data_IF_348845892700
#
_entry.id   IF_348845892700
#
_cell.length_a   1.000
_cell.length_b   1.000
_cell.length_c   1.000
_cell.angle_alpha   90.00
_cell.angle_beta   90.00
_cell.angle_gamma   90.00
#
_symmetry.space_group_name_H-M   'P 1'
#
loop_
_entity.id
_entity.type
_entity.pdbx_description
1 polymer ?
#
# COMPACT_ATOMS: atom_id res chain seq x y z
N UNK A 1 -33.81 23.75 9.07
CA UNK A 1 -34.05 22.57 9.88
C UNK A 1 -33.37 22.74 11.26
N UNK A 2 -33.93 22.76 12.14
CA UNK A 2 -33.52 23.10 13.56
C UNK A 2 -32.23 22.18 14.11
N UNK A 3 -31.50 23.30 14.85
CA UNK A 3 -30.32 22.50 14.98
C UNK A 3 -30.80 21.49 16.23
N UNK A 4 -30.97 21.72 17.23
CA UNK A 4 -32.01 20.56 17.90
C UNK A 4 -32.43 19.49 17.56
N UNK A 5 -33.18 19.52 16.27
CA UNK A 5 -33.42 18.20 15.61
C UNK A 5 -32.35 17.29 15.10
N UNK A 6 -31.76 18.12 14.30
CA UNK A 6 -30.33 17.69 13.75
C UNK A 6 -29.58 16.86 15.02
N UNK A 7 -29.48 17.26 16.35
CA UNK A 7 -28.65 16.84 17.24
C UNK A 7 -29.35 15.36 18.12
N UNK A 8 -30.85 15.67 17.89
CA UNK A 8 -31.58 14.59 18.25
C UNK A 8 -31.17 13.44 17.21
N UNK A 9 -31.53 14.07 15.55
CA UNK A 9 -30.97 12.42 14.92
C UNK A 9 -29.74 11.84 14.89
N UNK A 10 -28.53 13.01 15.21
CA UNK A 10 -27.43 12.12 15.53
C UNK A 10 -27.33 11.73 16.52
N UNK A 11 -28.03 11.61 17.81
CA UNK A 11 -28.06 11.37 19.03
C UNK A 11 -28.73 9.40 18.90
N UNK A 12 -30.04 9.65 18.10
CA UNK A 12 -30.50 8.90 17.95
C UNK A 12 -29.89 7.88 16.90
N UNK A 13 -28.71 8.39 16.26
CA UNK A 13 -28.37 7.14 15.26
C UNK A 13 -26.98 6.69 16.29
N UNK A 14 -26.13 7.54 17.04
CA UNK A 14 -25.24 7.04 17.75
C UNK A 14 -25.72 6.08 18.82
N UNK A 15 -27.01 5.97 19.01
CA UNK A 15 -27.51 5.31 20.09
C UNK A 15 -28.47 4.06 19.79
N UNK A 16 -28.02 3.89 18.53
CA UNK A 16 -29.04 2.90 17.90
C UNK A 16 -28.00 1.69 17.95
N UNK A 17 -29.12 0.59 18.70
CA UNK A 17 -28.21 -0.97 19.23
C UNK A 17 -28.63 -1.72 18.08
N UNK A 18 -29.01 -1.27 16.79
CA UNK A 18 -29.19 -2.31 15.65
C UNK A 18 -29.17 -1.37 14.48
N UNK A 19 -28.81 -2.01 13.25
CA UNK A 19 -28.52 -1.41 12.06
C UNK A 19 -30.21 -1.18 11.80
N UNK A 20 -30.92 -1.94 12.35
CA UNK A 20 -32.56 -1.89 11.70
C UNK A 20 -33.37 -0.85 12.00
N UNK A 21 -32.74 0.33 12.77
CA UNK A 21 -33.42 0.82 13.87
C UNK A 21 -32.81 2.13 12.84
N UNK A 22 -31.72 1.87 12.34
CA UNK A 22 -30.87 3.39 11.42
C UNK A 22 -31.60 3.46 10.31
N UNK A 23 -32.64 4.27 9.92
CA UNK A 23 -32.97 4.37 8.55
C UNK A 23 -31.89 4.96 7.80
N UNK A 24 -30.77 4.19 7.76
CA UNK A 24 -29.29 4.72 6.84
C UNK A 24 -29.66 4.00 5.81
N UNK A 25 -29.96 4.49 4.54
CA UNK A 25 -30.02 3.41 3.55
C UNK A 25 -28.69 2.42 3.29
N UNK A 26 -29.02 1.33 2.54
CA UNK A 26 -27.91 0.51 2.91
C UNK A 26 -26.75 0.76 2.06
N UNK A 27 -26.70 1.55 0.90
CA UNK A 27 -25.30 2.27 0.34
C UNK A 27 -24.64 3.16 0.98
N UNK A 28 -25.28 3.47 2.22
CA UNK A 28 -24.69 4.47 3.12
C UNK A 28 -24.13 3.54 4.66
N UNK A 29 -24.66 2.62 4.94
CA UNK A 29 -24.30 1.81 6.02
C UNK A 29 -22.70 1.52 6.10
N UNK A 30 -21.66 1.29 5.16
CA UNK A 30 -20.21 1.32 4.97
C UNK A 30 -19.65 2.78 5.29
N UNK A 31 -19.90 3.74 4.67
CA UNK A 31 -19.74 4.96 5.16
C UNK A 31 -20.06 5.03 6.29
N UNK A 32 -21.38 5.20 7.32
CA UNK A 32 -21.17 4.82 8.31
C UNK A 32 -20.66 4.10 9.28
N UNK A 33 -20.55 2.71 9.05
CA UNK A 33 -19.31 2.17 9.83
C UNK A 33 -18.36 2.45 9.94
N UNK A 34 -17.52 3.36 8.80
CA UNK A 34 -16.22 3.70 8.94
C UNK A 34 -16.29 5.08 9.94
N UNK A 35 -17.03 5.85 9.39
CA UNK A 35 -17.42 6.68 10.17
C UNK A 35 -17.12 6.85 12.25
N UNK A 36 -17.93 5.74 12.09
CA UNK A 36 -18.32 5.47 14.06
C UNK A 36 -17.09 4.84 14.06
N UNK A 37 -16.18 3.87 12.96
CA UNK A 37 -14.71 3.49 13.60
C UNK A 37 -14.10 4.93 13.76
N UNK A 38 -13.45 5.63 12.92
CA UNK A 38 -13.49 7.00 13.06
C UNK A 38 -13.58 7.83 14.17
N UNK A 39 -13.99 8.00 14.91
CA UNK A 39 -14.82 8.61 15.89
C UNK A 39 -14.19 8.04 17.09
N UNK A 40 -14.26 6.99 16.87
CA UNK A 40 -13.90 5.91 18.24
C UNK A 40 -12.72 6.42 18.43
N UNK A 41 -11.51 6.58 17.05
CA UNK A 41 -9.85 6.85 17.34
C UNK A 41 -9.41 8.17 17.57
N UNK A 42 -10.91 9.36 16.86
CA UNK A 42 -10.12 10.56 17.57
C UNK A 42 -10.94 11.11 18.77
N UNK A 43 -11.89 10.28 19.33
CA UNK A 43 -12.29 10.94 20.85
C UNK A 43 -11.17 11.26 21.56
N UNK A 44 -10.40 9.86 21.69
CA UNK A 44 -9.52 10.53 22.87
C UNK A 44 -8.59 11.72 22.61
N UNK A 45 -8.05 11.91 21.57
CA UNK A 45 -7.40 13.00 21.38
C UNK A 45 -8.41 14.15 21.34
N UNK A 46 -9.71 14.10 21.16
CA UNK A 46 -10.28 15.32 21.35
C UNK A 46 -10.35 15.74 23.30
N UNK A 47 -10.98 14.86 23.90
CA UNK A 47 -10.86 14.40 25.39
C UNK A 47 -9.19 15.09 25.94
N UNK A 48 -8.35 14.25 25.33
CA UNK A 48 -7.00 14.92 25.73
C UNK A 48 -6.59 15.97 25.57
N UNK A 49 -6.90 17.16 24.26
CA UNK A 49 -6.98 18.52 24.38
C UNK A 49 -7.91 19.18 25.35
N UNK A 50 -9.50 18.09 25.47
CA UNK A 50 -10.13 19.69 26.89
C UNK A 50 -9.38 19.67 28.11
N UNK A 51 -8.96 18.26 28.53
CA UNK A 51 -8.21 17.74 29.79
C UNK A 51 -6.79 18.96 29.95
N UNK A 52 -6.56 18.94 28.60
CA UNK A 52 -5.39 20.19 28.57
C UNK A 52 -5.63 21.54 28.48
N UNK A 53 -6.72 22.42 28.82
CA UNK A 53 -7.70 23.16 29.00
C UNK A 53 -8.10 24.06 28.01
N UNK A 54 -7.97 23.39 26.54
CA UNK A 54 -8.15 23.76 25.09
C UNK A 54 -9.96 23.76 24.59
N UNK A 55 -10.35 25.20 24.24
CA UNK A 55 -11.72 24.96 23.70
C UNK A 55 -12.12 23.66 23.08
N UNK A 56 -13.71 23.52 22.97
CA UNK A 56 -14.07 22.71 22.22
C UNK A 56 -13.48 22.63 20.42
N UNK A 57 -13.56 23.85 20.00
CA UNK A 57 -13.36 24.54 18.69
C UNK A 57 -11.75 24.38 18.96
N UNK A 58 -10.84 24.56 19.52
CA UNK A 58 -9.43 23.95 19.56
C UNK A 58 -9.02 22.24 19.46
N UNK A 59 -9.51 21.77 20.24
CA UNK A 59 -9.87 20.60 20.11
C UNK A 59 -10.27 20.07 18.98
N UNK A 60 -11.14 20.39 18.30
CA UNK A 60 -11.82 20.01 16.93
C UNK A 60 -10.70 20.28 16.26
N UNK A 61 -9.93 21.18 15.68
CA UNK A 61 -9.12 21.59 14.89
C UNK A 61 -7.83 20.52 15.16
N UNK A 62 -7.45 20.30 16.18
CA UNK A 62 -6.08 19.17 15.98
C UNK A 62 -6.70 17.88 15.87
N UNK A 63 -8.10 17.54 16.42
CA UNK A 63 -8.44 16.10 15.84
C UNK A 63 -8.51 16.48 13.84
N UNK A 64 -8.72 17.23 13.51
CA UNK A 64 -8.97 17.13 12.31
C UNK A 64 -7.72 17.58 11.55
N UNK A 65 -6.68 17.86 11.93
CA UNK A 65 -5.05 17.96 11.78
C UNK A 65 -4.55 16.37 11.93
N UNK A 66 -4.63 15.90 12.66
CA UNK A 66 -3.98 14.46 13.08
C UNK A 66 -4.85 13.07 12.34
N UNK A 67 -6.37 13.22 11.95
CA UNK A 67 -6.89 12.39 11.74
C UNK A 67 -7.37 12.31 10.47
N UNK A 68 -6.98 13.61 9.97
CA UNK A 68 -7.64 14.51 8.61
C UNK A 68 -8.93 14.11 8.20
N UNK A 69 -9.85 15.09 7.91
CA UNK A 69 -11.07 15.20 7.27
C UNK A 69 -11.03 14.70 5.48
N UNK A 70 -11.90 13.13 5.34
CA UNK A 70 -11.94 12.92 4.58
C UNK A 70 -12.88 13.04 3.65
N UNK A 71 -13.69 14.44 4.01
CA UNK A 71 -15.18 14.38 3.66
C UNK A 71 -14.86 15.31 2.33
N UNK A 72 -15.60 15.41 1.68
CA UNK A 72 -15.17 15.83 -0.02
C UNK A 72 -15.35 17.50 -0.28
N UNK A 73 -15.23 18.32 0.50
CA UNK A 73 -15.89 19.66 0.94
C UNK A 73 -14.97 20.39 1.74
N UNK A 74 -13.84 19.40 2.37
CA UNK A 74 -12.99 20.80 3.73
C UNK A 74 -11.26 20.38 2.94
N UNK A 75 -10.93 21.40 2.53
CA UNK A 75 -9.63 21.58 2.51
C UNK A 75 -8.77 21.30 0.95
N UNK A 76 -9.79 20.74 -0.30
CA UNK A 76 -9.31 20.37 -1.47
C UNK A 76 -9.97 21.48 -2.13
N UNK A 77 -8.96 21.52 -3.20
CA UNK A 77 -9.61 22.79 -4.09
C UNK A 77 -10.72 21.82 -5.27
N UNK A 78 -11.38 22.33 -6.11
CA UNK A 78 -12.15 21.58 -7.33
C UNK A 78 -11.40 20.87 -8.30
N UNK A 79 -10.48 21.18 -8.60
CA UNK A 79 -9.13 20.80 -8.84
C UNK A 79 -8.89 18.57 -8.40
N UNK A 80 -8.50 19.34 -7.17
CA UNK A 80 -7.97 18.17 -6.54
C UNK A 80 -8.98 17.40 -6.60
N UNK A 81 -9.94 17.81 -5.66
CA UNK A 81 -11.31 16.55 -5.89
C UNK A 81 -11.92 16.29 -7.09
N UNK A 82 -11.93 16.54 -8.12
CA UNK A 82 -12.40 15.88 -9.27
C UNK A 82 -11.78 15.30 -10.62
N UNK A 83 -9.97 15.52 -10.68
CA UNK A 83 -8.95 15.21 -10.74
C UNK A 83 -7.73 14.37 -9.77
N UNK A 84 -7.26 14.76 -9.06
CA UNK A 84 -6.01 14.34 -8.54
C UNK A 84 -6.28 13.19 -7.45
N UNK A 85 -7.39 13.16 -6.82
CA UNK A 85 -8.12 11.98 -6.41
C UNK A 85 -8.19 10.96 -7.47
N UNK A 86 -8.71 11.14 -8.30
CA UNK A 86 -8.54 9.89 -9.61
C UNK A 86 -7.56 9.24 -9.96
N UNK A 87 -6.51 10.25 -10.37
CA UNK A 87 -5.44 9.66 -10.69
C UNK A 87 -4.17 9.09 -9.33
N UNK A 88 -4.56 9.79 -8.42
CA UNK A 88 -3.19 8.89 -7.40
C UNK A 88 -4.95 8.42 -6.19
N UNK A 89 -4.80 7.12 -6.04
CA UNK A 89 -5.20 6.80 -4.93
C UNK A 89 -4.39 6.82 -3.51
N UNK A 90 -5.64 7.26 -2.51
CA UNK A 90 -5.03 7.99 -1.42
C UNK A 90 -4.24 9.41 -1.17
N UNK A 91 -4.90 10.31 -2.33
CA UNK A 91 -4.37 11.39 -2.37
C UNK A 91 -4.51 12.52 -1.30
N UNK A 92 -5.49 12.40 -0.91
CA UNK A 92 -6.15 13.14 -0.12
C UNK A 92 -5.05 12.68 1.91
N UNK A 93 -4.84 11.58 1.76
CA UNK A 93 -4.08 10.72 2.52
C UNK A 93 -2.33 11.93 2.49
N UNK A 94 -1.86 11.11 1.83
CA UNK A 94 -0.61 12.07 1.35
C UNK A 94 -0.11 13.63 1.16
N UNK A 95 -1.79 14.45 0.64
CA UNK A 95 -1.60 15.74 0.34
C UNK A 95 -1.26 16.30 1.65
N UNK A 96 -2.16 15.67 3.01
CA UNK A 96 -2.54 16.36 4.83
C UNK A 96 -1.27 16.01 5.07
N UNK A 97 -1.25 14.25 5.07
CA UNK A 97 0.10 13.78 5.81
C UNK A 97 1.51 14.46 5.30
N UNK A 98 2.04 14.65 4.23
CA UNK A 98 3.65 15.38 3.88
C UNK A 98 3.77 16.61 4.79
N UNK A 99 2.58 17.93 4.66
CA UNK A 99 2.77 18.56 5.23
C UNK A 99 3.09 18.67 6.55
N UNK A 100 2.30 17.82 7.66
CA UNK A 100 2.04 17.58 8.39
C UNK A 100 3.26 16.49 9.06
N UNK A 101 3.65 15.89 8.73
CA UNK A 101 5.15 14.80 8.50
C UNK A 101 6.44 16.33 8.85
N UNK A 102 6.74 17.10 7.87
CA UNK A 102 7.06 18.17 7.92
C UNK A 102 7.17 19.21 8.92
N UNK A 103 6.08 19.21 9.46
CA UNK A 103 5.73 20.35 10.34
C UNK A 103 6.08 19.84 11.60
N UNK A 104 5.95 18.32 11.95
CA UNK A 104 6.09 17.55 13.17
C UNK A 104 7.72 17.32 13.18
N UNK A 105 8.17 16.93 12.34
CA UNK A 105 9.69 17.03 12.21
C UNK A 105 10.56 18.37 12.30
N UNK A 106 9.81 19.49 12.34
CA UNK A 106 10.25 20.91 12.35
C UNK A 106 10.35 20.95 14.25
N UNK A 107 9.07 20.45 14.32
CA UNK A 107 8.98 20.79 15.80
C UNK A 107 9.14 19.91 16.99
N UNK A 108 9.31 18.99 16.21
CA UNK A 108 9.83 17.49 17.04
C UNK A 108 10.91 16.70 16.56
N UNK A 109 11.95 17.78 16.49
CA UNK A 109 13.24 16.81 15.47
C UNK A 109 13.80 15.64 16.20
N UNK A 110 14.23 15.71 17.85
CA UNK A 110 14.62 14.75 18.23
C UNK A 110 13.68 13.43 18.47
N UNK A 111 12.57 13.21 18.36
CA UNK A 111 11.53 12.03 17.71
C UNK A 111 12.41 11.57 16.40
N UNK A 112 12.04 11.84 15.35
CA UNK A 112 12.58 12.34 14.67
C UNK A 112 14.19 11.29 14.16
N UNK A 113 14.68 11.98 14.70
CA UNK A 113 16.17 11.49 14.88
C UNK A 113 16.33 10.34 16.05
N UNK A 114 15.57 10.14 16.72
CA UNK A 114 15.35 8.30 17.56
C UNK A 114 14.65 7.65 16.60
N UNK A 115 14.11 7.62 15.60
CA UNK A 115 13.16 6.93 15.13
C UNK A 115 14.29 6.33 13.92
N UNK A 116 15.04 7.55 13.32
CA UNK A 116 16.29 6.78 12.33
C UNK A 116 17.39 6.40 13.45
N UNK A 117 17.94 6.56 14.42
CA UNK A 117 18.74 6.24 15.25
C UNK A 117 18.35 4.94 15.47
N UNK A 118 16.97 4.36 15.77
CA UNK A 118 16.32 3.21 16.29
C UNK A 118 16.34 2.14 14.65
N UNK A 119 16.12 2.78 13.42
CA UNK A 119 16.47 1.50 12.16
C UNK A 119 17.88 2.02 12.41
N UNK A 120 19.08 2.85 12.80
CA UNK A 120 20.61 2.10 12.48
C UNK A 120 20.74 1.47 12.97
N UNK A 121 20.05 1.11 14.77
CA UNK A 121 20.56 -0.03 16.03
C UNK A 121 19.86 -1.32 15.65
N UNK A 122 18.65 -1.38 15.11
CA UNK A 122 18.16 -2.68 14.46
C UNK A 122 19.44 -3.48 13.82
N UNK A 123 19.72 -2.93 12.57
CA UNK A 123 21.07 -3.49 11.28
C UNK A 123 21.82 -4.03 12.04
N UNK A 124 23.15 -4.97 12.71
CA UNK A 124 23.78 -5.18 13.10
C UNK A 124 25.18 -5.66 11.92
N UNK A 125 26.37 -5.55 12.44
CA UNK A 125 27.23 -5.23 11.17
C UNK A 125 26.84 -6.02 9.95
N UNK A 126 26.66 -6.93 9.87
CA UNK A 126 26.37 -8.02 8.83
C UNK A 126 25.44 -8.05 8.33
N UNK A 127 24.17 -7.45 8.90
CA UNK A 127 22.79 -7.06 8.32
C UNK A 127 23.00 -5.83 7.56
N UNK A 128 24.15 -5.12 7.89
CA UNK A 128 24.36 -3.55 7.31
C UNK A 128 24.75 -3.94 5.86
N UNK A 129 25.31 -4.96 5.96
CA UNK A 129 26.40 -5.24 4.61
C UNK A 129 25.45 -5.57 3.76
N UNK A 130 24.46 -6.86 3.99
CA UNK A 130 23.28 -7.34 3.53
C UNK A 130 22.34 -6.51 2.87
N UNK A 131 21.63 -5.17 3.74
CA UNK A 131 20.90 -4.15 3.56
C UNK A 131 21.59 -3.27 2.41
N UNK A 132 22.50 -3.20 1.95
CA UNK A 132 23.25 -2.70 0.82
C UNK A 132 23.25 -3.26 -0.50
N UNK A 133 23.06 -4.94 -0.69
CA UNK A 133 22.26 -5.75 -1.61
C UNK A 133 21.20 -6.05 -2.02
N UNK A 134 20.17 -5.20 -1.08
CA UNK A 134 18.73 -5.32 -1.15
C UNK A 134 18.58 -4.25 -2.39
N UNK A 135 17.52 -4.34 -2.81
CA UNK A 135 17.08 -3.31 -3.83
C UNK A 135 16.62 -2.17 -3.58
N UNK A 136 16.66 -1.26 -4.42
CA UNK A 136 16.24 0.46 -4.21
C UNK A 136 15.27 0.42 -3.75
N UNK A 137 14.27 -0.47 -3.72
CA UNK A 137 12.93 0.11 -3.18
C UNK A 137 12.59 -0.18 -2.09
N UNK A 138 13.24 -1.75 -1.23
CA UNK A 138 13.73 -1.93 0.13
C UNK A 138 14.57 -1.29 0.96
N UNK A 139 15.33 -0.77 0.28
CA UNK A 139 16.55 0.17 1.07
C UNK A 139 15.20 1.46 1.28
N UNK A 140 14.27 1.43 0.18
CA UNK A 140 13.80 3.12 1.16
C UNK A 140 12.99 2.86 2.10
N UNK A 141 12.39 1.75 2.50
CA UNK A 141 11.58 1.39 3.34
C UNK A 141 12.02 1.35 5.16
N UNK A 142 11.21 1.17 5.65
CA UNK A 142 11.20 1.30 6.91
C UNK A 142 11.22 -0.69 7.16
N UNK A 143 12.32 -1.07 6.67
CA UNK A 143 12.52 -2.85 7.29
C UNK A 143 13.53 -3.27 8.57
N UNK A 144 12.86 -4.57 8.97
CA UNK A 144 13.46 -4.80 10.26
C UNK A 144 13.63 -6.75 9.46
N UNK A 145 15.27 -6.74 9.99
CA UNK A 145 15.71 -8.00 9.74
C UNK A 145 14.72 -9.05 10.88
N UNK A 146 14.11 -9.99 10.31
CA UNK A 146 13.82 -11.21 11.57
C UNK A 146 14.73 -12.12 11.70
N UNK A 147 14.63 -12.41 12.84
CA UNK A 147 15.81 -13.68 13.30
C UNK A 147 15.62 -14.80 12.07
N UNK A 148 14.88 -15.23 12.23
CA UNK A 148 14.08 -16.61 11.41
C UNK A 148 14.56 -16.34 9.72
N UNK A 149 15.29 -17.85 8.99
CA UNK A 149 14.94 -17.61 7.79
C UNK A 149 13.97 -18.50 7.10
N UNK A 150 13.80 -18.14 5.95
CA UNK A 150 12.67 -19.02 5.52
C UNK A 150 13.38 -20.18 5.28
N UNK A 151 12.32 -21.26 4.61
CA UNK A 151 12.65 -23.11 4.52
C UNK A 151 13.98 -23.25 3.14
N UNK A 152 13.83 -21.76 2.83
CA UNK A 152 14.74 -21.89 1.38
C UNK A 152 16.19 -21.39 2.30
N UNK A 153 16.38 -21.20 3.12
CA UNK A 153 17.36 -20.29 4.05
C UNK A 153 17.65 -18.75 3.82
N UNK A 154 16.57 -17.78 3.06
CA UNK A 154 16.32 -16.42 2.78
C UNK A 154 16.30 -15.66 4.00
N UNK A 155 16.59 -14.68 3.80
CA UNK A 155 16.34 -13.92 5.06
C UNK A 155 15.25 -13.22 5.25
N UNK A 156 14.72 -13.24 5.91
CA UNK A 156 12.93 -12.58 6.27
C UNK A 156 13.19 -11.28 6.65
N UNK A 157 11.99 -10.53 5.73
CA UNK A 157 12.21 -8.57 6.61
C UNK A 157 10.81 -8.49 6.67
N UNK A 158 10.35 -8.01 8.15
CA UNK A 158 9.01 -6.93 8.13
C UNK A 158 9.03 -5.50 7.91
N UNK A 159 8.31 -5.68 6.43
CA UNK A 159 8.09 -3.72 6.77
C UNK A 159 7.56 -3.48 7.55
N UNK A 160 7.29 -2.30 7.88
CA UNK A 160 6.58 -0.99 8.54
C UNK A 160 6.08 0.19 7.65
N UNK A 161 5.06 0.11 7.65
CA UNK A 161 4.80 1.42 6.91
C UNK A 161 4.29 2.51 8.07
N UNK A 162 5.11 3.57 7.76
CA UNK A 162 5.16 4.74 8.75
C UNK A 162 4.40 5.56 7.77
N UNK A 163 3.73 6.97 8.66
CA UNK A 163 3.26 8.36 7.92
C UNK A 163 4.17 9.22 7.56
N UNK A 164 5.69 8.83 7.57
CA UNK A 164 7.11 9.65 7.14
C UNK A 164 7.37 9.00 6.08
N UNK A 165 6.82 8.07 5.60
CA UNK A 165 7.40 7.65 4.02
C UNK A 165 6.76 8.33 2.99
N UNK A 166 5.76 8.62 3.21
CA UNK A 166 4.51 9.95 2.07
C UNK A 166 5.84 11.08 1.66
N UNK A 167 6.72 11.44 2.49
CA UNK A 167 7.77 12.10 2.87
C UNK A 167 8.73 12.02 0.95
N UNK A 168 8.29 10.90 0.51
CA UNK A 168 9.34 10.32 -0.45
C UNK A 168 8.77 10.39 -1.93
N UNK A 169 7.29 10.56 -1.73
CA UNK A 169 6.94 11.34 -2.91
C UNK A 169 6.80 12.95 -3.03
N UNK A 170 7.74 13.42 -2.57
CA UNK A 170 7.83 15.31 -2.67
C UNK A 170 9.00 14.85 -4.19
N UNK A 171 8.51 15.98 -5.28
CA UNK A 171 8.94 15.65 -6.30
C UNK A 171 9.90 16.96 -6.66
N UNK A 172 11.32 17.04 -5.39
CA UNK A 172 12.96 17.54 -5.59
C UNK A 172 13.27 16.56 -6.09
N UNK A 173 13.36 15.12 -5.68
CA UNK A 173 14.73 14.00 -6.11
C UNK A 173 13.67 13.53 -7.61
N UNK A 174 14.78 12.73 -8.79
CA UNK A 174 14.13 11.59 -9.34
C UNK A 174 13.43 10.61 -8.70
N UNK A 175 14.16 10.07 -7.49
CA UNK A 175 13.20 8.91 -6.54
C UNK A 175 11.56 9.31 -6.27
N UNK A 176 11.56 10.82 -6.11
CA UNK A 176 10.64 10.95 -5.42
C UNK A 176 9.56 11.45 -7.00
N UNK A 177 9.91 11.50 -7.83
CA UNK A 177 8.78 11.35 -8.96
C UNK A 177 8.86 9.84 -9.38
N UNK A 178 9.47 9.43 -9.16
CA UNK A 178 9.15 7.69 -9.21
C UNK A 178 8.33 7.33 -8.43
N UNK A 179 8.46 7.53 -7.06
CA UNK A 179 7.62 7.63 -6.28
C UNK A 179 5.87 7.74 -6.38
N UNK A 180 5.97 9.28 -6.62
CA UNK A 180 4.76 9.55 -7.21
C UNK A 180 4.24 8.79 -8.52
N UNK A 181 5.09 8.37 -9.66
CA UNK A 181 4.47 7.27 -10.75
C UNK A 181 4.42 6.25 -9.69
N UNK A 182 4.69 5.70 -8.99
CA UNK A 182 4.63 4.09 -8.29
C UNK A 182 3.08 4.20 -7.73
N UNK A 183 2.71 5.23 -7.34
CA UNK A 183 1.45 5.32 -6.86
C UNK A 183 0.65 5.63 -7.58
N UNK A 184 0.48 6.02 -8.75
CA UNK A 184 -0.33 6.34 -9.77
C UNK A 184 -1.61 5.12 -10.04
N UNK A 185 -2.81 5.20 -10.56
CA UNK A 185 -3.73 4.76 -10.74
C UNK A 185 -3.50 3.64 -11.53
N UNK A 186 -3.80 2.19 -11.57
CA UNK A 186 -3.11 1.65 -12.77
C UNK A 186 -2.80 2.00 -14.39
N UNK A 187 -4.59 2.53 -14.66
CA UNK A 187 -4.70 2.73 -15.47
C UNK A 187 -3.63 3.82 -16.35
N UNK A 188 -3.00 4.94 -15.48
CA UNK A 188 -1.56 5.44 -16.26
C UNK A 188 -0.47 4.98 -15.88
N UNK A 189 -0.43 4.14 -15.01
CA UNK A 189 0.53 3.41 -14.50
C UNK A 189 1.08 2.76 -15.31
N UNK A 190 0.37 1.91 -15.53
CA UNK A 190 0.69 0.34 -16.49
C UNK A 190 0.97 0.85 -18.27
N UNK A 191 0.50 1.86 -18.59
CA UNK A 191 0.96 1.92 -19.98
C UNK A 191 2.21 2.72 -19.53
N UNK A 192 2.55 3.69 -18.99
CA UNK A 192 3.77 4.41 -18.98
C UNK A 192 5.08 3.02 -18.60
N UNK A 193 4.76 2.13 -16.71
CA UNK A 193 5.06 1.01 -16.86
C UNK A 193 5.85 0.38 -18.48
N UNK A 194 5.04 0.15 -19.25
CA UNK A 194 5.40 -0.85 -20.54
C UNK A 194 6.02 -0.16 -21.70
N UNK A 195 6.16 1.20 -21.53
CA UNK A 195 6.54 2.09 -22.54
C UNK A 195 8.07 2.30 -21.97
N UNK A 196 8.38 2.21 -20.98
CA UNK A 196 9.62 2.28 -20.07
C UNK A 196 10.25 1.03 -19.59
N UNK A 197 9.54 -0.17 -19.99
CA UNK A 197 9.96 -1.35 -19.70
C UNK A 197 9.84 -1.40 -18.05
N UNK A 198 9.77 -0.71 -17.39
CA UNK A 198 9.86 -0.96 -15.85
C UNK A 198 9.29 -0.51 -15.16
N UNK A 199 9.36 -1.51 -14.42
CA UNK A 199 8.16 -1.51 -13.08
C UNK A 199 8.20 -0.43 -12.31
N UNK A 200 7.08 0.29 -11.94
CA UNK A 200 8.02 1.59 -10.91
C UNK A 200 7.70 1.83 -9.81
N UNK A 201 7.40 0.55 -9.22
CA UNK A 201 7.43 0.13 -7.83
C UNK A 201 8.56 -0.69 -7.60
N UNK A 202 8.92 -1.72 -8.13
CA UNK A 202 10.22 -2.09 -7.63
C UNK A 202 11.84 -2.22 -8.26
N UNK A 203 11.34 -1.16 -9.26
CA UNK A 203 12.45 -1.06 -10.38
C UNK A 203 13.02 -1.69 -11.60
N UNK A 204 12.64 -2.93 -11.21
CA UNK A 204 13.49 -4.07 -11.91
C UNK A 204 12.32 -3.94 -13.71
N UNK A 205 12.99 -4.51 -14.99
CA UNK A 205 11.90 -4.74 -16.28
C UNK A 205 11.26 -5.60 -16.37
N UNK A 206 10.36 -4.96 -17.13
CA UNK A 206 9.08 -5.86 -17.13
C UNK A 206 9.29 -7.32 -17.72
N UNK A 207 9.70 -7.01 -19.02
CA UNK A 207 10.87 -7.70 -20.44
C UNK A 207 11.56 -7.63 -20.21
N UNK A 208 12.40 -8.69 -20.44
CA UNK A 208 13.81 -8.45 -21.32
C UNK A 208 13.70 -8.40 -22.68
N UNK A 209 14.58 -7.78 -23.33
CA UNK A 209 13.93 -7.29 -24.90
C UNK A 209 15.48 -8.43 -26.03
N UNK A 210 16.24 -8.76 -25.05
CA UNK A 210 17.33 -10.33 -25.49
C UNK A 210 16.31 -11.07 -25.39
N UNK A 211 15.40 -11.60 -24.68
CA UNK A 211 15.01 -12.77 -24.99
C UNK A 211 13.81 -12.79 -25.97
N UNK A 212 13.88 -13.79 -26.91
CA UNK A 212 13.28 -14.23 -27.83
C UNK A 212 11.03 -14.05 -26.96
N UNK A 213 10.43 -13.56 -28.04
CA UNK A 213 9.24 -13.08 -27.53
C UNK A 213 8.50 -14.44 -26.48
N UNK A 214 8.55 -15.65 -27.37
CA UNK A 214 8.11 -17.19 -26.55
C UNK A 214 8.73 -17.44 -24.73
N UNK A 215 9.82 -16.77 -25.05
CA UNK A 215 10.80 -16.73 -23.78
C UNK A 215 10.89 -15.82 -22.86
N UNK A 216 9.98 -14.82 -22.79
CA UNK A 216 9.55 -13.53 -22.23
C UNK A 216 8.52 -13.57 -20.87
N UNK A 217 8.84 -14.74 -20.21
CA UNK A 217 7.68 -15.35 -19.39
C UNK A 217 8.38 -15.41 -17.79
N UNK A 218 7.35 -15.09 -16.98
CA UNK A 218 7.08 -15.10 -15.63
C UNK A 218 6.49 -16.03 -14.56
N UNK A 219 6.58 -16.36 -13.64
CA UNK A 219 6.04 -17.51 -12.72
C UNK A 219 4.81 -17.07 -12.06
N UNK A 220 3.81 -17.92 -13.17
CA UNK A 220 2.48 -17.69 -12.42
C UNK A 220 1.57 -18.57 -11.65
N UNK A 221 0.72 -17.88 -10.89
CA UNK A 221 -0.20 -19.22 -9.53
C UNK A 221 -0.77 -20.80 -10.60
N UNK A 222 -0.91 -21.34 -9.46
CA UNK A 222 -1.30 -22.69 -10.58
C UNK A 222 -2.83 -22.48 -11.06
N UNK A 223 -3.80 -21.92 -10.23
CA UNK A 223 -5.18 -21.58 -10.29
C UNK A 223 -5.55 -21.22 -11.64
N UNK A 224 -4.46 -20.39 -12.43
CA UNK A 224 -4.32 -20.38 -13.83
C UNK A 224 -4.51 -21.26 -14.73
N UNK A 225 -4.35 -23.03 -14.51
CA UNK A 225 -4.63 -23.83 -15.26
C UNK A 225 -6.18 -24.27 -15.53
N UNK A 226 -7.03 -23.55 -14.60
CA UNK A 226 -8.47 -24.23 -15.04
C UNK A 226 -9.14 -22.75 -16.13
N UNK A 227 -8.25 -21.87 -16.26
CA UNK A 227 -8.88 -20.79 -17.18
C UNK A 227 -8.88 -21.97 -18.57
N UNK A 228 -10.06 -21.07 -19.72
CA UNK A 228 -10.25 -21.87 -20.57
C UNK A 228 -9.57 -21.61 -21.50
N UNK A 229 -9.12 -22.99 -22.80
CA UNK A 229 -8.10 -23.28 -23.50
C UNK A 229 -7.47 -22.23 -24.25
N UNK A 230 -8.91 -21.00 -24.98
CA UNK A 230 -8.38 -19.53 -25.62
C UNK A 230 -7.63 -18.68 -25.01
N UNK A 231 -7.98 -18.50 -23.67
CA UNK A 231 -7.46 -17.48 -22.71
C UNK A 231 -6.28 -17.97 -22.46
N UNK A 232 -5.79 -18.93 -21.80
CA UNK A 232 -4.06 -19.74 -22.05
C UNK A 232 -3.51 -19.56 -22.94
N UNK A 233 -3.89 -19.84 -24.44
CA UNK A 233 -3.20 -19.49 -25.27
C UNK A 233 -2.80 -18.10 -25.67
N UNK A 234 -3.73 -16.92 -25.19
CA UNK A 234 -3.33 -15.48 -25.26
C UNK A 234 -2.48 -14.98 -24.34
N UNK A 235 -2.51 -15.85 -22.92
CA UNK A 235 -1.50 -15.56 -21.75
C UNK A 235 -0.34 -16.50 -22.16
N UNK A 236 0.32 -17.17 -23.03
CA UNK A 236 1.12 -17.56 -22.85
C UNK A 236 1.59 -18.90 -21.68
N UNK A 237 0.54 -19.05 -21.68
CA UNK A 237 1.06 -20.19 -20.13
C UNK A 237 1.14 -21.44 -20.85
N UNK A 238 2.31 -21.88 -19.61
CA UNK A 238 2.75 -23.29 -19.60
C UNK A 238 3.29 -23.48 -18.35
N UNK A 239 3.11 -25.11 -18.34
CA UNK A 239 3.87 -25.96 -17.71
C UNK A 239 5.47 -25.81 -17.71
N UNK A 240 5.95 -25.96 -17.08
CA UNK A 240 7.65 -26.09 -16.89
C UNK A 240 8.04 -26.66 -15.77
N UNK A 241 8.85 -27.81 -16.04
CA UNK A 241 9.25 -28.51 -14.99
C UNK A 241 10.93 -27.92 -14.50
N UNK A 242 11.32 -27.78 -13.04
CA UNK A 242 12.29 -26.93 -13.24
C UNK A 242 13.49 -28.07 -12.38
N UNK A 243 14.61 -28.15 -12.50
CA UNK A 243 15.52 -29.34 -11.43
C UNK A 243 15.36 -28.24 -10.14
N UNK A 244 15.25 -29.48 -9.18
CA UNK A 244 14.94 -28.93 -7.67
C UNK A 244 16.41 -28.92 -7.17
N UNK A 245 17.00 -27.70 -7.29
CA UNK A 245 18.76 -28.01 -7.16
C UNK A 245 19.16 -27.58 -5.01
N UNK A 246 17.56 -28.07 -4.62
CA UNK A 246 17.96 -28.45 -3.03
C UNK A 246 18.74 -29.59 -2.51
N UNK A 247 17.79 -30.50 -3.61
CA UNK A 247 18.60 -31.84 -3.55
C UNK A 247 19.58 -32.33 -4.74
N UNK A 248 20.33 -31.72 -4.43
CA UNK A 248 21.38 -31.81 -5.64
C UNK A 248 21.80 -33.28 -6.71
N UNK A 249 22.06 -33.95 -5.21
CA UNK A 249 22.14 -35.65 -4.92
C UNK A 249 20.71 -36.82 -5.59
N UNK A 250 19.67 -35.81 -5.71
CA UNK A 250 18.16 -36.29 -6.45
C UNK A 250 17.62 -35.55 -7.45
N UNK A 251 17.93 -36.64 -8.42
CA UNK A 251 17.29 -35.62 -9.79
C UNK A 251 15.46 -35.36 -9.52
N UNK A 252 15.01 -34.36 -8.58
CA UNK A 252 13.84 -33.58 -7.96
C UNK A 252 13.21 -33.11 -9.21
N UNK A 253 12.27 -32.90 -10.05
CA UNK A 253 11.49 -31.63 -10.63
C UNK A 253 10.32 -31.04 -9.87
N UNK A 254 10.76 -30.15 -9.81
CA UNK A 254 9.40 -28.82 -9.19
C UNK A 254 8.70 -28.29 -10.46
N UNK A 255 7.35 -28.92 -10.27
CA UNK A 255 6.34 -28.12 -11.76
C UNK A 255 6.05 -26.76 -10.88
N UNK A 256 6.21 -25.76 -12.08
CA UNK A 256 6.04 -24.08 -11.80
C UNK A 256 5.23 -23.90 -13.01
N UNK A 257 4.13 -22.99 -13.07
CA UNK A 257 3.57 -22.12 -13.98
C UNK A 257 4.17 -21.16 -14.43
N UNK A 258 4.08 -20.73 -15.35
CA UNK A 258 4.45 -19.38 -16.72
C UNK A 258 3.59 -19.09 -17.36
N UNK A 259 3.78 -18.02 -17.36
CA UNK A 259 3.11 -16.61 -18.56
C UNK A 259 3.54 -15.51 -19.52
N UNK A 260 3.43 -14.96 -20.36
CA UNK A 260 3.72 -13.86 -20.62
C UNK A 260 3.82 -13.23 -19.87
N UNK A 261 5.25 -12.23 -19.64
CA UNK A 261 5.65 -10.94 -18.30
C UNK A 261 4.78 -9.67 -18.63
N UNK A 262 4.20 -9.25 -19.67
CA UNK A 262 3.29 -8.17 -20.12
C UNK A 262 1.86 -8.71 -19.57
N UNK A 263 1.33 -9.80 -20.23
CA UNK A 263 0.27 -10.19 -19.46
C UNK A 263 -0.07 -10.21 -17.77
N UNK A 264 1.50 -10.99 -17.07
CA UNK A 264 1.41 -10.92 -16.05
C UNK A 264 1.67 -9.92 -15.06
N UNK A 265 2.40 -9.17 -15.88
CA UNK A 265 2.11 -7.58 -15.12
C UNK A 265 0.50 -6.79 -15.13
N UNK A 266 0.07 -6.91 -16.23
CA UNK A 266 -1.44 -6.34 -16.45
C UNK A 266 -2.36 -6.92 -15.12
N UNK A 267 -2.13 -8.34 -15.64
CA UNK A 267 -3.06 -9.11 -13.88
C UNK A 267 -2.17 -8.29 -12.75
N UNK A 268 -1.14 -8.17 -12.29
CA UNK A 268 -0.64 -7.27 -11.02
C UNK A 268 -0.96 -6.30 -10.98
N UNK A 269 -1.26 -5.19 -11.81
CA UNK A 269 -1.58 -3.95 -11.71
C UNK A 269 -3.00 -3.55 -11.84
N UNK A 270 -3.72 -4.54 -12.54
CA UNK A 270 -5.25 -4.51 -11.92
C UNK A 270 -6.02 -4.92 -10.77
N UNK A 271 -5.62 -6.53 -10.94
CA UNK A 271 -6.10 -7.89 -10.47
C UNK A 271 -5.21 -8.32 -8.87
N UNK A 272 -3.71 -7.06 -8.36
CA UNK A 272 -3.03 -7.03 -7.51
C UNK A 272 -2.91 -7.83 -6.50
N UNK A 273 -4.09 -7.25 -5.69
CA UNK A 273 -4.48 -7.62 -4.31
C UNK A 273 -5.47 -8.93 -4.40
N UNK A 274 -6.21 -9.39 -5.56
CA UNK A 274 -6.94 -10.81 -5.48
C UNK A 274 -5.58 -12.18 -6.10
N UNK A 275 -4.78 -11.59 -6.84
CA UNK A 275 -4.05 -12.54 -7.67
C UNK A 275 -2.52 -12.51 -6.45
N UNK A 276 -2.32 -11.55 -5.45
CA UNK A 276 -1.43 -12.00 -4.35
C UNK A 276 -2.05 -13.16 -3.27
N UNK A 277 -3.14 -12.66 -2.92
CA UNK A 277 -3.77 -13.34 -2.13
C UNK A 277 -4.05 -14.82 -2.56
N UNK A 278 -4.37 -14.72 -3.82
CA UNK A 278 -4.53 -16.24 -4.41
C UNK A 278 -3.18 -16.57 -4.41
N UNK A 279 -1.81 -16.47 -4.97
CA UNK A 279 -0.78 -16.85 -4.69
C UNK A 279 -0.53 -17.20 -3.38
N UNK A 280 -0.27 -16.20 -2.05
CA UNK A 280 -0.40 -16.80 -1.09
C UNK A 280 -0.48 -17.76 -0.33
N UNK A 281 -1.98 -18.44 -1.19
CA UNK A 281 -2.85 -19.23 -0.45
C UNK A 281 -2.50 -20.56 -1.33
N UNK A 282 -1.64 -20.21 -2.33
CA UNK A 282 -1.47 -21.12 -3.42
C UNK A 282 -0.19 -21.96 -3.68
N UNK A 283 0.51 -21.12 -3.69
CA UNK A 283 2.16 -21.18 -3.42
C UNK A 283 2.79 -21.49 -2.40
N UNK A 284 3.22 -22.74 -2.40
CA UNK A 284 3.62 -23.41 -1.40
C UNK A 284 5.51 -23.32 -1.22
N UNK A 285 5.79 -22.06 -2.24
CA UNK A 285 6.83 -22.02 -2.24
C UNK A 285 7.42 -20.57 -2.21
#
# INVERSE_FOLDING_TARGET
MDVYRQVEEGIEEITASSIKKMKIKGSNAPRWIMEQVEDRLRMPLFINRLKKGFSPSEAAKDVFKFHFDYVPRTGLTPFEQTVMRRLIPFYVWSRNNVPLQIEQMIKQPGKYAGLEKLRQSIFGPEEKVDFKYLPEWMQEMFIIPLPWKDQLGRDLWMQLDLPLDDIRMLPISSSGIREIASVLTPFLKYPLELYFNRNMYFGGDIVNPELPREMQTRTAIEQLKHLPNPIKKILNFREVQYRDWRFPEEKRFIKRYEMDSKYLHFVMSFLGRYYSTLKGVSDKD
#
